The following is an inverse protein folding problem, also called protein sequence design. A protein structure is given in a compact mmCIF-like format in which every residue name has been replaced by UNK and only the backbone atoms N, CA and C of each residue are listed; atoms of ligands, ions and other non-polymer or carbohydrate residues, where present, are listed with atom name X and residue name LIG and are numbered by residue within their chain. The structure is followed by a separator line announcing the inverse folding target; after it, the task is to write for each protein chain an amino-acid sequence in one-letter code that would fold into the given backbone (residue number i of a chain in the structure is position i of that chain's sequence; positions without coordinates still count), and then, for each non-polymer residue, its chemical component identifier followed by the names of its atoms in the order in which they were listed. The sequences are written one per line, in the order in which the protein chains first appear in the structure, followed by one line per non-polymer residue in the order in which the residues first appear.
data_IF_725464586671
#
_entry.id   IF_725464586671
#
_cell.length_a   1.000
_cell.length_b   1.000
_cell.length_c   1.000
_cell.angle_alpha   90.00
_cell.angle_beta   90.00
_cell.angle_gamma   90.00
#
_symmetry.space_group_name_H-M   'P 1'
#
loop_
_entity.id
_entity.type
_entity.pdbx_description
1 polymer ?
#
# COMPACT_ATOMS: atom_id res chain seq x y z
N UNK A 1 -18.22 15.41 -24.09
CA UNK A 1 -17.91 14.33 -23.48
C UNK A 1 -17.14 13.36 -23.66
N UNK A 2 -16.12 14.07 -24.28
CA UNK A 2 -14.75 13.17 -24.28
C UNK A 2 -13.63 13.15 -24.10
N UNK A 3 -13.51 13.58 -23.21
CA UNK A 3 -12.16 14.02 -22.39
C UNK A 3 -11.57 12.71 -21.73
N UNK A 4 -12.41 11.76 -21.15
CA UNK A 4 -12.01 10.97 -20.29
C UNK A 4 -11.84 9.52 -21.05
N UNK A 5 -12.15 9.58 -22.69
CA UNK A 5 -11.11 8.50 -23.19
C UNK A 5 -9.79 8.59 -23.86
N UNK A 6 -9.16 9.46 -23.39
CA UNK A 6 -7.61 9.95 -24.50
C UNK A 6 -6.86 9.29 -23.04
N UNK A 7 -6.43 9.36 -21.87
CA UNK A 7 -5.75 9.05 -21.42
C UNK A 7 -5.88 7.31 -21.40
N UNK A 8 -7.18 6.33 -21.41
CA UNK A 8 -7.00 5.15 -21.11
C UNK A 8 -6.55 4.61 -22.65
N UNK A 9 -6.56 5.27 -24.27
CA UNK A 9 -6.11 4.85 -25.29
C UNK A 9 -4.13 5.05 -25.72
N UNK A 10 -3.67 5.29 -24.66
CA UNK A 10 -2.19 5.89 -24.80
C UNK A 10 -1.28 4.14 -24.39
N UNK A 11 -1.90 3.40 -23.64
CA UNK A 11 -1.17 1.89 -22.65
C UNK A 11 -1.98 0.53 -23.54
N UNK A 12 -1.25 0.01 -23.81
CA UNK A 12 -1.46 -1.24 -24.50
C UNK A 12 -1.91 -2.11 -23.12
N UNK A 13 -2.94 -3.39 -23.28
CA UNK A 13 -2.54 -3.91 -22.24
C UNK A 13 -2.87 -5.40 -22.04
N UNK A 14 -2.10 -6.35 -21.33
CA UNK A 14 -1.52 -7.32 -21.76
C UNK A 14 -2.13 -8.62 -20.91
N UNK A 15 -2.58 -10.04 -21.50
CA UNK A 15 -2.99 -10.97 -20.79
C UNK A 15 -2.45 -11.96 -21.39
N UNK A 16 -2.22 -13.24 -20.54
CA UNK A 16 -1.86 -14.84 -21.39
C UNK A 16 -3.06 -15.42 -21.35
N UNK A 17 -2.52 -15.97 -23.17
CA UNK A 17 -3.80 -16.86 -23.44
C UNK A 17 -3.43 -18.21 -23.00
N UNK A 18 -4.72 -18.70 -23.17
CA UNK A 18 -4.45 -20.55 -22.93
C UNK A 18 -3.52 -20.95 -23.24
N UNK A 19 -2.52 -20.50 -23.99
CA UNK A 19 -1.24 -21.02 -24.38
C UNK A 19 -0.27 -20.50 -24.05
N UNK A 20 -0.28 -20.20 -22.59
CA UNK A 20 0.48 -19.01 -22.19
C UNK A 20 1.27 -17.92 -22.99
N UNK A 21 0.58 -17.48 -23.60
CA UNK A 21 1.37 -16.48 -24.86
C UNK A 21 0.96 -15.24 -24.50
N UNK A 22 1.56 -14.15 -24.59
CA UNK A 22 1.67 -12.60 -24.21
C UNK A 22 0.29 -12.19 -25.20
N UNK A 23 -0.65 -11.65 -24.65
CA UNK A 23 -1.89 -10.98 -26.25
C UNK A 23 -2.20 -9.71 -25.86
N UNK A 24 -2.47 -8.73 -26.46
CA UNK A 24 -3.62 -8.05 -26.08
C UNK A 24 -4.63 -8.24 -25.47
N UNK A 25 -4.85 -7.26 -24.00
CA UNK A 25 -6.57 -7.57 -23.62
C UNK A 25 -7.67 -6.89 -24.32
N UNK A 26 -8.30 -7.24 -24.14
CA UNK A 26 -9.51 -6.38 -24.75
C UNK A 26 -10.00 -5.42 -24.37
N UNK A 27 -10.55 -4.45 -24.98
CA UNK A 27 -11.10 -3.21 -24.55
C UNK A 27 -11.91 -3.30 -23.38
N UNK A 28 -11.70 -2.71 -22.63
CA UNK A 28 -12.47 -2.47 -21.41
C UNK A 28 -13.37 -1.06 -20.81
N UNK A 29 -14.72 -0.74 -20.81
CA UNK A 29 -15.19 0.35 -20.25
C UNK A 29 -15.36 0.20 -18.46
N UNK A 30 -14.57 1.40 -18.11
CA UNK A 30 -14.65 1.24 -16.50
C UNK A 30 -15.81 2.63 -16.18
N UNK A 31 -16.50 2.64 -17.31
CA UNK A 31 -17.09 3.92 -16.95
C UNK A 31 -18.41 3.80 -15.70
N UNK A 32 -18.54 2.67 -15.29
CA UNK A 32 -19.60 1.86 -14.58
C UNK A 32 -18.93 1.73 -13.25
N UNK A 33 -17.44 1.57 -12.71
CA UNK A 33 -17.00 1.09 -12.22
C UNK A 33 -16.39 1.89 -11.15
N UNK A 34 -16.94 3.15 -10.72
CA UNK A 34 -16.06 4.02 -10.06
C UNK A 34 -15.66 3.81 -8.41
N UNK A 35 -16.59 3.06 -7.74
CA UNK A 35 -16.24 2.91 -6.42
C UNK A 35 -15.62 1.24 -6.33
N UNK A 36 -15.58 0.46 -7.29
CA UNK A 36 -14.67 -0.89 -7.08
C UNK A 36 -13.48 -1.24 -8.11
N UNK A 37 -13.32 -0.14 -8.76
CA UNK A 37 -11.90 -0.33 -9.62
C UNK A 37 -11.56 0.50 -11.04
N UNK A 38 -12.54 1.45 -10.51
CA UNK A 38 -12.11 2.47 -11.54
C UNK A 38 -11.49 4.01 -11.74
N UNK A 39 -11.10 3.41 -10.61
CA UNK A 39 -9.58 4.88 -10.37
C UNK A 39 -8.62 4.86 -10.79
N UNK A 40 -8.44 5.85 -11.97
CA UNK A 40 -6.99 6.18 -13.00
C UNK A 40 -6.24 6.71 -12.07
N UNK A 41 -5.18 6.29 -12.15
CA UNK A 41 -4.00 7.26 -11.27
C UNK A 41 -2.97 6.71 -11.52
N UNK A 42 -1.65 7.50 -11.44
CA UNK A 42 -0.09 6.97 -11.80
C UNK A 42 0.52 6.26 -10.42
N UNK A 43 1.69 5.75 -10.49
CA UNK A 43 2.64 5.30 -9.48
C UNK A 43 2.93 6.14 -8.26
N UNK A 44 3.20 7.53 -9.06
CA UNK A 44 3.61 8.66 -8.34
C UNK A 44 2.21 9.42 -7.22
N UNK A 45 1.12 9.06 -8.33
CA UNK A 45 -0.14 9.65 -6.84
C UNK A 45 -0.85 8.58 -5.81
N UNK A 46 -0.50 7.30 -6.15
CA UNK A 46 -0.42 6.37 -5.44
C UNK A 46 0.77 6.55 -4.21
N UNK A 47 1.62 6.71 -4.69
CA UNK A 47 2.90 7.10 -3.27
C UNK A 47 2.43 8.37 -2.53
N UNK A 48 2.26 9.29 -3.45
CA UNK A 48 1.39 10.47 -1.97
C UNK A 48 0.10 10.27 -1.73
N UNK A 49 -0.53 9.24 -2.32
CA UNK A 49 -1.71 9.16 -1.19
C UNK A 49 -1.29 7.57 0.05
N UNK A 50 0.01 7.12 -0.61
CA UNK A 50 0.25 5.94 0.78
C UNK A 50 1.02 6.70 1.86
N UNK A 51 1.34 7.59 1.77
CA UNK A 51 2.25 8.90 2.49
C UNK A 51 1.54 9.23 3.09
N UNK A 52 0.38 10.09 2.81
CA UNK A 52 -0.51 11.18 3.45
C UNK A 52 -1.08 10.07 4.76
N UNK A 53 -1.47 8.60 4.23
CA UNK A 53 -2.10 7.77 5.08
C UNK A 53 -1.85 7.24 5.78
N UNK A 54 0.13 7.20 5.82
CA UNK A 54 0.73 7.04 6.62
C UNK A 54 1.35 8.12 7.66
N UNK A 55 1.06 9.41 7.14
CA UNK A 55 1.41 10.78 8.12
C UNK A 55 0.29 10.44 8.50
N UNK A 56 -1.40 10.61 8.58
CA UNK A 56 -2.58 10.92 9.02
C UNK A 56 -2.21 9.23 10.41
N UNK A 57 -1.85 8.04 9.75
CA UNK A 57 -1.66 6.60 10.66
C UNK A 57 -1.14 7.25 11.94
N UNK A 58 0.79 7.57 12.37
CA UNK A 58 1.20 7.70 12.58
C UNK A 58 1.13 8.92 13.26
N UNK A 59 0.66 10.44 13.18
CA UNK A 59 0.32 11.67 13.85
C UNK A 59 -1.09 11.03 14.88
N UNK A 60 -2.03 9.87 14.76
CA UNK A 60 -2.96 9.65 15.49
C UNK A 60 -2.18 8.86 16.62
N UNK A 61 -0.85 8.20 16.73
CA UNK A 61 -0.41 8.03 18.30
C UNK A 61 0.73 8.58 18.60
N UNK A 62 0.42 10.11 18.32
CA UNK A 62 1.67 11.15 19.32
C UNK A 62 0.57 11.90 20.52
N UNK A 63 0.75 12.10 21.34
CA UNK A 63 0.30 12.81 22.57
C UNK A 63 0.47 13.93 22.29
N UNK A 64 1.44 14.50 21.88
CA UNK A 64 2.03 15.65 21.60
C UNK A 64 2.30 15.86 20.03
N UNK A 65 1.56 16.90 19.23
CA UNK A 65 1.56 17.09 18.24
C UNK A 65 1.66 18.88 17.61
N UNK A 66 2.89 19.18 18.64
CA UNK A 66 2.72 20.63 18.76
C UNK A 66 3.76 20.96 17.27
N UNK A 67 3.81 21.91 16.00
CA UNK A 67 4.40 21.89 15.14
C UNK A 67 3.65 21.17 14.31
N UNK A 68 3.46 20.30 14.60
CA UNK A 68 2.73 19.04 13.12
C UNK A 68 1.42 19.04 12.82
N UNK A 69 1.59 19.73 11.45
CA UNK A 69 0.02 19.61 10.71
C UNK A 69 -0.77 18.66 11.14
N UNK A 70 -2.20 18.81 10.41
CA UNK A 70 -3.39 17.64 10.93
C UNK A 70 -3.00 16.58 9.53
N UNK A 71 -3.02 15.35 10.13
CA UNK A 71 -3.57 14.43 8.72
C UNK A 71 -4.36 14.46 7.90
N UNK A 72 -4.25 14.14 6.65
CA UNK A 72 -5.69 14.17 5.92
C UNK A 72 -6.82 13.70 6.73
N UNK A 73 -6.57 12.52 7.35
CA UNK A 73 -7.72 11.56 8.31
C UNK A 73 -7.68 12.11 9.56
N UNK A 74 -8.93 12.07 10.23
CA UNK A 74 -8.47 11.96 11.09
C UNK A 74 -8.26 11.03 12.23
N UNK A 75 -7.53 11.59 13.38
CA UNK A 75 -6.43 10.29 14.01
C UNK A 75 -7.47 9.12 14.51
N UNK A 76 -8.67 9.03 15.13
CA UNK A 76 -9.65 7.64 14.90
C UNK A 76 -9.93 7.13 13.77
N UNK A 77 -10.10 7.90 12.26
CA UNK A 77 -10.87 6.93 10.91
C UNK A 77 -9.57 6.30 10.52
N UNK A 78 -8.27 6.94 10.37
CA UNK A 78 -6.66 6.71 10.54
C UNK A 78 -6.44 5.33 11.13
N UNK A 79 -6.70 5.37 12.38
CA UNK A 79 -6.44 3.51 13.06
C UNK A 79 -7.69 2.81 12.62
N UNK A 80 -8.81 3.28 12.47
CA UNK A 80 -10.01 2.51 12.29
C UNK A 80 -9.78 1.94 10.49
N UNK A 81 -9.19 2.13 9.52
CA UNK A 81 -9.41 2.34 8.16
C UNK A 81 -7.80 0.97 8.31
N UNK A 82 -7.08 0.66 9.04
CA UNK A 82 -6.37 -0.20 9.18
C UNK A 82 -6.67 -1.15 10.62
N UNK A 83 -7.69 -0.84 11.05
CA UNK A 83 -8.04 -2.15 12.19
C UNK A 83 -8.46 -3.05 11.38
N UNK A 84 -8.20 -4.39 11.73
CA UNK A 84 -8.75 -5.99 11.21
C UNK A 84 -10.59 -5.71 11.76
N UNK A 85 -11.32 -6.11 10.73
CA UNK A 85 -12.59 -6.46 11.05
C UNK A 85 -12.57 -7.95 11.34
N UNK A 86 -13.41 -7.40 12.34
CA UNK A 86 -14.11 -9.28 12.86
C UNK A 86 -14.00 -10.33 12.16
N UNK A 87 -13.94 -11.46 11.82
CA UNK A 87 -14.65 -12.22 10.84
C UNK A 87 -14.16 -12.57 9.37
N UNK A 88 -13.33 -11.73 9.61
CA UNK A 88 -12.86 -11.51 8.22
C UNK A 88 -11.45 -12.23 7.88
N UNK A 89 -11.40 -13.25 6.55
CA UNK A 89 -10.21 -13.80 6.22
C UNK A 89 -9.63 -13.31 4.80
N UNK A 90 -8.26 -12.99 4.72
CA UNK A 90 -7.65 -12.78 3.75
C UNK A 90 -7.32 -14.15 2.78
N UNK A 91 -7.88 -14.54 1.56
CA UNK A 91 -7.94 -16.28 1.33
C UNK A 91 -6.90 -16.00 0.84
N UNK A 92 -5.94 -15.03 0.62
CA UNK A 92 -4.58 -15.12 -0.72
C UNK A 92 -3.43 -14.43 0.48
N UNK A 93 -3.48 -14.48 2.27
CA UNK A 93 -2.73 -14.21 2.88
C UNK A 93 -3.01 -15.06 4.33
N UNK A 94 -2.23 -16.29 4.55
CA UNK A 94 -2.37 -16.41 6.00
C UNK A 94 -2.45 -15.98 7.34
N UNK A 95 -1.51 -14.56 7.05
CA UNK A 95 -1.01 -14.22 8.16
C UNK A 95 -1.92 -12.65 8.34
N UNK A 96 -2.18 -12.28 6.91
CA UNK A 96 -2.96 -11.26 6.74
C UNK A 96 -4.70 -11.36 7.13
N UNK A 97 -5.30 -10.54 8.14
CA UNK A 97 -6.79 -10.16 8.48
C UNK A 97 -7.21 -8.81 6.92
N UNK A 98 -8.28 -8.95 6.68
CA UNK A 98 -9.01 -7.89 6.21
C UNK A 98 -9.53 -7.04 6.71
N UNK A 99 -9.33 -5.18 6.78
CA UNK A 99 -9.49 -3.98 7.15
C UNK A 99 -10.17 -3.32 6.21
N UNK A 100 -10.68 -2.32 6.79
CA UNK A 100 -11.48 -1.11 5.29
C UNK A 100 -10.74 -0.88 3.98
N UNK A 101 -10.85 -1.96 3.08
CA UNK A 101 -10.34 -2.16 1.91
C UNK A 101 -8.96 -2.28 1.93
N UNK A 102 -8.23 -2.95 3.33
CA UNK A 102 -6.72 -2.84 3.28
C UNK A 102 -6.35 -4.03 4.06
N UNK A 103 -5.78 -4.95 2.78
CA UNK A 103 -4.85 -5.75 3.92
C UNK A 103 -4.08 -5.31 4.72
N UNK A 104 -4.19 -6.44 6.22
CA UNK A 104 -3.43 -5.56 7.46
C UNK A 104 -2.88 -7.08 7.76
N UNK A 105 -1.55 -6.89 8.16
CA UNK A 105 -0.83 -8.01 8.91
C UNK A 105 -0.55 -6.90 10.25
N UNK A 106 -0.46 -7.76 10.84
CA UNK A 106 -0.06 -7.33 13.14
C UNK A 106 1.16 -8.04 12.60
N UNK A 107 1.60 -7.09 13.37
CA UNK A 107 3.03 -6.93 14.41
C UNK A 107 2.79 -8.35 15.64
N UNK A 108 3.04 -9.86 15.01
CA UNK A 108 3.99 -11.30 16.06
C UNK A 108 4.68 -11.45 16.42
N UNK A 109 5.09 -11.89 17.54
CA UNK A 109 6.40 -12.81 17.44
C UNK A 109 5.93 -13.37 18.76
N UNK A 110 5.50 -14.37 18.92
CA UNK A 110 5.33 -15.77 19.38
C UNK A 110 5.73 -15.97 20.50
N UNK A 111 7.31 -16.08 20.38
CA UNK A 111 8.07 -16.94 21.52
C UNK A 111 9.39 -16.13 21.49
N UNK A 112 9.87 -15.93 22.61
CA UNK A 112 11.39 -15.35 22.63
C UNK A 112 12.30 -16.20 22.11
N UNK A 113 13.44 -14.69 20.91
CA UNK A 113 14.01 -15.12 20.05
C UNK A 113 13.41 -16.02 18.97
N UNK A 114 11.98 -16.24 18.41
CA UNK A 114 11.75 -16.51 17.32
C UNK A 114 11.20 -15.42 16.03
N UNK A 115 10.69 -15.89 14.88
CA UNK A 115 10.45 -14.47 13.46
C UNK A 115 9.73 -13.38 14.26
N UNK A 116 10.31 -12.52 14.00
CA UNK A 116 9.28 -11.56 14.40
C UNK A 116 8.32 -11.13 13.14
N UNK A 117 7.25 -10.94 13.22
CA UNK A 117 6.80 -10.58 11.80
C UNK A 117 6.21 -8.58 12.43
N UNK A 118 6.51 -8.28 10.85
CA UNK A 118 6.01 -6.72 11.45
C UNK A 118 5.14 -6.41 10.40
N UNK A 119 4.68 -5.35 11.46
CA UNK A 119 3.69 -4.83 11.07
C UNK A 119 3.18 -3.90 9.47
N UNK A 120 2.43 -4.52 8.18
CA UNK A 120 2.29 -3.97 7.16
C UNK A 120 0.86 -3.40 6.29
N UNK A 121 0.79 -3.00 5.86
CA UNK A 121 -0.55 -2.73 5.35
C UNK A 121 -0.35 -2.76 3.38
N UNK A 122 -1.39 -3.31 2.89
CA UNK A 122 -1.33 -3.57 1.48
C UNK A 122 -2.33 -3.51 0.71
N UNK A 123 -2.95 -3.19 -0.82
CA UNK A 123 -4.20 -3.43 -0.63
C UNK A 123 -3.22 -3.58 -2.75
N UNK A 124 -3.99 -4.37 -3.68
CA UNK A 124 -3.65 -5.34 -4.73
C UNK A 124 -5.09 -4.91 -5.86
N UNK A 125 -4.51 -4.40 -7.01
CA UNK A 125 -5.47 -3.82 -7.71
C UNK A 125 -5.52 -5.09 -9.11
N UNK A 126 -6.99 -5.66 -9.50
CA UNK A 126 -6.74 -6.40 -9.94
C UNK A 126 -7.38 -5.99 -11.39
N UNK A 127 -7.04 -5.70 -12.84
CA UNK A 127 -7.67 -5.19 -13.91
C UNK A 127 -7.24 -6.04 -15.17
N UNK A 128 -8.83 -5.73 -16.40
CA UNK A 128 -8.82 -6.65 -17.24
C UNK A 128 -6.99 -6.01 -18.30
N UNK A 129 -6.31 -7.02 -18.08
CA UNK A 129 -4.80 -6.76 -18.93
C UNK A 129 -4.18 -6.01 -17.67
N UNK A 130 -4.41 -5.54 -16.24
CA UNK A 130 -3.24 -4.59 -15.61
C UNK A 130 -3.33 -5.55 -13.87
N UNK A 131 -2.12 -5.19 -13.51
CA UNK A 131 -1.91 -5.53 -12.29
C UNK A 131 -1.34 -4.54 -11.32
N UNK A 132 -2.15 -4.00 -9.92
CA UNK A 132 -0.85 -3.32 -8.99
C UNK A 132 -0.80 -3.82 -7.97
N UNK A 133 -0.30 -2.95 -6.71
CA UNK A 133 -0.42 -2.98 -5.68
C UNK A 133 0.28 -1.55 -4.91
N UNK A 134 -0.47 -1.20 -3.76
CA UNK A 134 0.26 -0.18 -2.70
C UNK A 134 0.32 -0.60 -1.62
N UNK A 135 1.49 -0.97 -0.81
CA UNK A 135 2.09 -1.59 0.69
C UNK A 135 2.78 -0.31 1.03
N UNK A 136 2.35 -0.19 2.67
CA UNK A 136 2.81 0.53 3.46
C UNK A 136 3.34 -0.10 4.62
N UNK A 137 5.15 0.18 4.61
CA UNK A 137 5.66 -0.68 5.72
C UNK A 137 5.85 0.53 6.93
N UNK A 138 5.10 0.94 7.49
CA UNK A 138 5.24 2.15 9.02
C UNK A 138 6.96 1.30 9.31
N UNK A 139 7.32 2.62 9.71
CA UNK A 139 8.83 2.07 10.84
C UNK A 139 8.56 1.66 12.29
N UNK A 140 9.07 0.47 12.52
CA UNK A 140 9.19 -0.03 13.57
C UNK A 140 9.04 1.13 15.37
N UNK A 141 9.86 1.98 14.85
CA UNK A 141 10.31 2.81 15.30
C UNK A 141 10.07 4.11 14.90
N UNK A 142 9.39 5.13 15.62
CA UNK A 142 9.81 6.91 15.46
C UNK A 142 10.64 6.89 15.37
N UNK A 143 11.86 7.44 14.92
CA UNK A 143 13.21 8.11 14.73
C UNK A 143 12.49 9.23 15.78
N UNK A 144 12.75 9.55 17.10
CA UNK A 144 12.50 11.21 17.64
C UNK A 144 14.50 10.86 18.18
N UNK A 145 14.96 11.68 17.47
CA UNK A 145 16.27 12.64 17.82
C UNK A 145 15.92 13.32 18.95
N UNK A 146 16.35 12.87 20.03
CA UNK A 146 16.09 13.64 21.46
C UNK A 146 16.33 14.77 21.42
N UNK A 147 14.68 15.55 21.21
CA UNK A 147 14.62 17.31 21.46
C UNK A 147 13.85 17.81 20.08
N UNK A 148 14.09 17.03 18.83
CA UNK A 148 13.87 17.42 17.63
C UNK A 148 12.70 16.60 17.25
N UNK A 149 11.42 17.57 16.88
CA UNK A 149 9.91 17.34 16.21
C UNK A 149 10.34 15.91 15.18
N UNK A 150 9.60 15.00 15.04
CA UNK A 150 9.75 13.43 14.66
C UNK A 150 9.61 13.95 13.14
N UNK A 151 10.46 14.10 11.97
CA UNK A 151 10.50 13.95 10.94
C UNK A 151 9.23 12.77 9.93
N UNK A 152 7.91 13.30 10.05
CA UNK A 152 7.17 12.61 9.42
C UNK A 152 6.63 12.40 7.90
N UNK A 153 6.07 11.69 7.09
CA UNK A 153 5.90 9.84 7.74
C UNK A 153 7.26 9.29 8.07
N UNK A 154 7.21 8.37 8.68
CA UNK A 154 8.30 7.49 8.59
C UNK A 154 8.10 5.58 7.97
N UNK A 155 8.70 5.36 6.92
CA UNK A 155 8.40 3.77 6.79
C UNK A 155 8.65 3.93 5.55
N UNK A 156 8.09 2.76 4.61
CA UNK A 156 8.40 2.20 3.34
C UNK A 156 7.32 2.12 2.66
N UNK A 157 6.78 3.17 1.76
CA UNK A 157 5.85 2.77 0.39
C UNK A 157 5.99 2.40 -0.84
N UNK A 158 5.56 1.52 -1.23
CA UNK A 158 5.70 0.54 -2.31
C UNK A 158 4.50 0.67 -3.37
N UNK A 159 4.68 0.96 -4.44
CA UNK A 159 3.38 0.98 -5.54
C UNK A 159 4.28 0.85 -6.74
N UNK A 160 3.35 -0.39 -7.22
CA UNK A 160 3.63 -0.76 -8.46
C UNK A 160 2.98 -1.36 -9.21
N UNK A 161 2.52 -0.81 -10.64
CA UNK A 161 1.82 -0.86 -11.57
C UNK A 161 2.13 -1.55 -12.87
N UNK A 162 1.60 -2.68 -13.25
CA UNK A 162 2.18 -3.11 -14.01
C UNK A 162 0.89 -3.72 -15.71
N UNK A 163 0.60 -3.31 -16.49
CA UNK A 163 0.10 -3.77 -17.64
C UNK A 163 -0.39 -5.12 -18.19
N UNK A 164 0.02 -5.85 -17.00
CA UNK A 164 -0.32 -7.29 -17.53
C UNK A 164 -1.18 -7.93 -16.23
N UNK A 165 -2.15 -9.00 -16.72
CA UNK A 165 -3.06 -9.15 -15.89
C UNK A 165 -2.44 -10.18 -14.88
N UNK A 166 -3.43 -10.41 -13.53
CA UNK A 166 -2.91 -11.38 -13.00
C UNK A 166 -1.50 -11.83 -12.75
N UNK A 167 -0.82 -10.51 -12.33
CA UNK A 167 0.60 -10.66 -11.42
C UNK A 167 0.27 -10.55 -10.21
N UNK A 168 1.11 -11.54 -9.59
CA UNK A 168 1.37 -11.47 -8.34
C UNK A 168 1.82 -10.56 -7.62
N UNK A 169 1.84 -9.30 -7.56
CA UNK A 169 2.59 -8.29 -6.80
C UNK A 169 2.84 -8.05 -5.55
N UNK A 170 2.41 -8.41 -4.42
CA UNK A 170 2.18 -8.09 -2.99
C UNK A 170 3.23 -8.90 -2.58
N UNK A 171 4.24 -10.29 -2.79
CA UNK A 171 4.91 -10.86 -1.94
C UNK A 171 6.82 -9.97 -2.68
N UNK A 172 6.51 -9.24 -3.84
CA UNK A 172 8.11 -8.70 -4.59
C UNK A 172 7.63 -6.99 -3.86
N UNK A 173 6.51 -6.74 -3.46
CA UNK A 173 6.24 -5.02 -3.05
C UNK A 173 6.99 -5.46 -1.44
N UNK A 174 6.70 -6.47 -0.93
CA UNK A 174 6.91 -6.52 0.40
C UNK A 174 8.69 -7.02 0.69
N UNK A 175 9.25 -7.69 -0.52
CA UNK A 175 10.30 -7.69 -0.18
C UNK A 175 11.07 -6.18 -0.88
N UNK A 176 10.82 -5.97 -1.53
CA UNK A 176 11.18 -4.66 -1.63
C UNK A 176 11.04 -3.14 -0.34
N UNK A 177 10.01 -3.39 0.12
CA UNK A 177 9.86 -2.25 1.35
C UNK A 177 10.88 -2.87 2.48
N UNK A 178 10.77 -4.10 2.88
CA UNK A 178 12.11 -4.56 3.73
C UNK A 178 13.73 -4.51 3.50
N UNK A 179 13.90 -4.49 1.95
CA UNK A 179 15.22 -3.79 1.80
C UNK A 179 15.56 -2.09 1.63
N UNK A 180 14.48 -1.52 1.74
CA UNK A 180 14.76 -0.18 1.67
C UNK A 180 14.63 0.02 3.31
N UNK A 181 13.49 -0.55 3.69
CA UNK A 181 13.99 -0.45 5.56
C UNK A 181 15.15 -0.23 6.03
N UNK A 182 15.85 -1.99 5.55
CA UNK A 182 17.08 -1.88 6.22
C UNK A 182 18.21 -0.88 5.96
N UNK A 183 17.90 -0.34 4.61
CA UNK A 183 19.03 0.52 4.07
C UNK A 183 18.70 1.68 4.67
N UNK A 184 17.45 2.68 5.14
CA UNK A 184 17.50 3.05 5.98
C UNK A 184 17.96 3.23 7.33
N UNK A 185 18.09 1.91 8.28
CA UNK A 185 18.38 1.92 9.21
C UNK A 185 20.14 1.95 10.02
N UNK A 186 20.72 1.92 8.11
CA UNK A 186 21.70 1.71 8.09
C UNK A 186 22.17 3.09 8.08
N UNK A 187 21.98 4.30 7.30
CA UNK A 187 22.64 5.49 7.44
C UNK A 187 21.83 5.98 8.62
N UNK A 188 21.63 5.89 9.67
CA UNK A 188 21.43 5.87 11.44
C UNK A 188 22.25 5.80 12.13
N UNK A 189 23.38 4.82 11.83
CA UNK A 189 24.45 4.27 12.38
C UNK A 189 25.38 4.97 12.07
N UNK A 190 26.10 5.47 11.24
CA UNK A 190 26.98 6.14 10.25
C UNK A 190 26.95 7.88 10.61
#
# INVERSE_FOLDING_TARGET
RKFIYSLILLHRFYCLNKRGRVVNSPYVDNSYKWAGGGFLSTAGDLLLFGNALLYSYQVAFLEDTEGLLPGFLKPKTALDLWAPVDKTEASWDKDGLYAQGWLVVEKLQKYGQCRKRRHYVSHTGGAVGASSVLLVLPSEELDQRRGVTPVLPQGVVVSIITNMQSVGLNPTALKIAHEFDKARSVKVCS
#
